data_IF_260468371007
#
_entry.id   IF_260468371007
#
_cell.length_a   1.000
_cell.length_b   1.000
_cell.length_c   1.000
_cell.angle_alpha   90.00
_cell.angle_beta   90.00
_cell.angle_gamma   90.00
#
_symmetry.space_group_name_H-M   'P 1'
#
loop_
_entity.id
_entity.type
_entity.pdbx_description
1 polymer ?
#
# COMPACT_ATOMS: atom_id res chain seq x y z
N UNK A 1 -59.38 15.34 38.03
CA UNK A 1 -58.73 14.08 38.43
C UNK A 1 -57.86 13.85 36.64
N UNK A 2 -56.95 15.08 36.72
CA UNK A 2 -56.26 15.06 35.10
C UNK A 2 -55.07 14.02 34.92
N UNK A 3 -55.11 12.79 34.40
CA UNK A 3 -53.87 12.40 34.01
C UNK A 3 -52.86 12.45 32.94
N UNK A 4 -51.85 13.03 33.40
CA UNK A 4 -50.64 13.41 32.71
C UNK A 4 -49.91 11.96 31.83
N UNK A 5 -50.10 11.90 30.84
CA UNK A 5 -49.16 11.10 30.42
C UNK A 5 -48.10 11.52 29.91
N UNK A 6 -46.77 11.12 30.17
CA UNK A 6 -45.56 11.48 29.83
C UNK A 6 -45.35 10.79 28.67
N UNK A 7 -44.91 11.06 27.79
CA UNK A 7 -44.01 10.48 26.24
C UNK A 7 -42.82 10.35 26.66
N UNK A 8 -42.55 9.28 26.71
CA UNK A 8 -41.08 8.75 26.74
C UNK A 8 -39.95 9.01 25.26
N UNK A 9 -39.55 10.28 24.97
CA UNK A 9 -38.66 9.91 23.33
C UNK A 9 -38.02 9.22 23.18
N UNK A 10 -37.79 8.02 22.92
CA UNK A 10 -36.48 7.05 22.97
C UNK A 10 -35.65 8.00 21.56
N UNK A 11 -34.49 8.97 21.42
CA UNK A 11 -33.92 9.29 20.54
C UNK A 11 -32.98 8.42 20.39
N UNK A 12 -32.95 7.47 19.27
CA UNK A 12 -32.31 6.53 18.60
C UNK A 12 -31.10 7.33 17.86
N UNK A 13 -30.04 7.76 19.09
CA UNK A 13 -28.54 7.52 17.91
C UNK A 13 -27.87 6.64 16.86
N UNK A 14 -28.52 7.11 15.69
CA UNK A 14 -27.78 5.95 14.38
C UNK A 14 -25.68 6.41 14.66
N UNK A 15 -25.46 5.58 15.08
CA UNK A 15 -24.03 6.24 15.15
C UNK A 15 -23.07 5.44 14.01
N UNK A 16 -23.07 6.29 13.18
CA UNK A 16 -22.65 6.10 11.56
C UNK A 16 -20.81 6.11 11.96
N UNK A 17 -20.20 4.43 11.85
CA UNK A 17 -18.83 4.73 11.97
C UNK A 17 -18.59 4.65 10.40
N UNK A 18 -17.93 6.43 10.68
CA UNK A 18 -16.98 7.29 9.03
C UNK A 18 -15.55 5.92 9.56
N UNK A 19 -15.97 4.78 8.80
CA UNK A 19 -14.12 3.82 8.97
C UNK A 19 -13.88 5.55 8.28
N UNK A 20 -12.65 6.02 8.78
CA UNK A 20 -11.52 6.81 8.86
C UNK A 20 -10.61 6.19 7.93
N UNK A 21 -10.12 6.41 6.37
CA UNK A 21 -9.08 5.86 5.92
C UNK A 21 -8.01 6.48 6.58
N UNK A 22 -7.09 5.55 6.72
CA UNK A 22 -5.98 6.22 7.57
C UNK A 22 -4.99 6.71 5.98
N UNK A 23 -4.69 7.98 5.69
CA UNK A 23 -3.61 8.15 4.69
C UNK A 23 -2.48 8.08 5.10
N UNK A 24 -1.25 7.57 4.72
CA UNK A 24 0.00 7.54 4.95
C UNK A 24 0.49 8.47 5.04
N UNK A 25 1.01 8.91 6.02
CA UNK A 25 2.14 10.03 6.22
C UNK A 25 3.41 10.00 4.97
N UNK A 26 3.80 11.19 4.30
CA UNK A 26 4.69 10.91 3.41
C UNK A 26 5.33 11.77 3.73
N UNK A 27 6.85 11.66 3.90
CA UNK A 27 7.84 12.20 4.28
C UNK A 27 8.82 12.50 3.35
N UNK A 28 10.26 13.37 3.57
CA UNK A 28 11.03 13.00 2.90
C UNK A 28 11.64 11.57 3.23
N UNK A 29 12.66 11.38 2.35
CA UNK A 29 13.85 10.26 2.82
C UNK A 29 14.16 10.10 4.00
N UNK A 30 14.44 8.92 5.20
CA UNK A 30 15.16 8.98 6.06
C UNK A 30 16.09 8.07 6.34
N UNK A 31 17.13 7.72 7.54
CA UNK A 31 17.96 6.67 7.50
C UNK A 31 17.60 5.65 7.67
N UNK A 32 18.15 4.82 6.75
CA UNK A 32 17.67 3.22 7.37
C UNK A 32 17.87 2.97 8.69
N UNK A 33 17.26 1.59 9.59
CA UNK A 33 17.09 1.47 10.45
C UNK A 33 18.06 0.14 9.97
N UNK A 34 19.02 -0.01 11.51
CA UNK A 34 19.90 -0.81 11.31
C UNK A 34 19.29 -2.07 12.76
N UNK A 35 19.83 -3.29 12.17
CA UNK A 35 19.53 -4.32 13.61
C UNK A 35 20.60 -4.48 14.31
N UNK A 36 20.44 -4.78 15.41
CA UNK A 36 21.21 -5.53 16.37
C UNK A 36 21.82 -6.96 15.99
N UNK A 37 22.90 -6.96 16.89
CA UNK A 37 23.35 -8.37 16.60
C UNK A 37 22.92 -9.73 16.78
N UNK A 38 21.96 -9.54 18.19
CA UNK A 38 21.29 -10.57 18.45
C UNK A 38 19.65 -10.83 17.50
N UNK A 39 19.60 -10.10 16.83
CA UNK A 39 18.32 -10.13 15.99
C UNK A 39 18.39 -11.52 15.37
N UNK A 40 16.96 -12.09 14.80
CA UNK A 40 16.97 -13.22 13.87
C UNK A 40 16.70 -12.47 12.45
N UNK A 41 17.32 -12.81 11.52
CA UNK A 41 17.00 -12.69 9.95
C UNK A 41 16.08 -13.51 9.13
N UNK A 42 15.03 -13.21 8.82
CA UNK A 42 13.86 -14.28 7.65
C UNK A 42 14.02 -13.29 6.61
N UNK A 43 13.74 -14.26 5.96
CA UNK A 43 13.77 -14.12 4.45
C UNK A 43 12.53 -14.28 3.75
N UNK A 44 11.99 -13.57 2.98
CA UNK A 44 10.70 -13.51 2.33
C UNK A 44 10.31 -14.51 1.56
N UNK A 45 9.16 -15.54 1.81
CA UNK A 45 8.53 -15.88 0.90
C UNK A 45 7.43 -15.42 -0.17
N UNK A 46 8.50 -15.35 -1.57
CA UNK A 46 8.24 -14.96 -2.35
C UNK A 46 6.28 -15.31 -2.88
N UNK A 47 5.90 -16.47 -2.37
CA UNK A 47 4.60 -17.35 -2.79
C UNK A 47 3.61 -16.89 -2.55
N UNK A 48 3.99 -16.01 -1.28
CA UNK A 48 2.78 -16.09 0.12
C UNK A 48 2.70 -14.93 0.40
N UNK A 49 3.85 -13.56 -0.26
CA UNK A 49 3.79 -12.27 -0.29
C UNK A 49 3.60 -11.38 -1.37
N UNK A 50 2.30 -10.72 -0.73
CA UNK A 50 2.50 -9.71 -1.78
C UNK A 50 1.50 -8.33 -1.61
N UNK A 51 1.57 -7.66 -2.59
CA UNK A 51 0.68 -6.50 -2.42
C UNK A 51 -0.24 -6.07 -3.42
N UNK A 52 -1.42 -5.86 -2.24
CA UNK A 52 -2.96 -5.65 -3.16
C UNK A 52 -3.14 -3.82 -3.41
N UNK A 53 -3.30 -3.77 -4.54
CA UNK A 53 -3.60 -1.98 -4.79
C UNK A 53 -5.46 -2.27 -5.07
N UNK A 54 -5.24 -0.60 -5.17
CA UNK A 54 -6.68 -0.25 -5.81
C UNK A 54 -6.71 1.37 -6.10
N UNK A 55 -6.77 1.45 -7.24
CA UNK A 55 -6.71 2.92 -7.80
C UNK A 55 -8.13 3.31 -8.12
N UNK A 56 -8.65 4.24 -7.70
CA UNK A 56 -9.79 4.95 -8.26
C UNK A 56 -10.31 5.87 -9.06
N UNK A 57 -11.07 5.85 -9.46
CA UNK A 57 -11.83 7.11 -10.64
C UNK A 57 -13.35 7.27 -10.31
N UNK A 58 -13.94 8.63 -10.83
CA UNK A 58 -15.10 9.40 -10.32
C UNK A 58 -15.86 8.01 -11.18
N UNK A 59 -15.59 7.35 -12.19
CA UNK A 59 -16.74 5.60 -12.84
C UNK A 59 -15.93 4.84 -12.10
N UNK A 60 -15.20 4.29 -11.36
CA UNK A 60 -15.52 3.09 -10.53
C UNK A 60 -13.97 2.93 -10.12
N UNK A 61 -13.71 2.07 -9.65
CA UNK A 61 -11.94 1.66 -9.33
C UNK A 61 -11.60 0.29 -10.03
N UNK A 62 -10.59 0.27 -10.14
CA UNK A 62 -9.79 -1.20 -9.92
C UNK A 62 -8.78 -1.70 -8.81
N UNK A 63 -8.76 -3.00 -9.14
CA UNK A 63 -7.96 -3.44 -8.13
C UNK A 63 -6.88 -4.33 -8.50
N UNK A 64 -5.48 -4.78 -8.16
CA UNK A 64 -4.63 -5.64 -8.34
C UNK A 64 -3.19 -5.89 -7.14
N UNK A 65 -2.76 -6.71 -7.93
CA UNK A 65 -1.52 -7.51 -7.15
C UNK A 65 -0.46 -6.94 -7.94
N UNK A 66 1.21 -6.46 -6.97
CA UNK A 66 2.22 -7.05 -7.45
C UNK A 66 2.99 -7.69 -6.19
N UNK A 67 4.21 -8.34 -6.81
CA UNK A 67 4.64 -9.43 -6.04
C UNK A 67 5.88 -8.77 -5.44
N UNK A 68 5.65 -9.51 -4.00
CA UNK A 68 7.12 -9.10 -3.89
C UNK A 68 8.41 -9.92 -4.22
N UNK A 69 9.45 -9.59 -4.99
CA UNK A 69 10.35 -10.68 -5.73
C UNK A 69 11.61 -11.26 -4.63
N UNK A 70 12.12 -9.96 -3.72
CA UNK A 70 12.93 -10.46 -2.53
C UNK A 70 12.81 -9.54 -1.24
N UNK A 71 13.58 -9.93 -0.51
CA UNK A 71 13.23 -9.65 1.05
C UNK A 71 13.67 -9.99 2.35
N UNK A 72 14.13 -9.18 2.88
CA UNK A 72 14.17 -9.87 4.39
C UNK A 72 13.98 -9.10 5.31
N UNK A 73 13.71 -9.82 6.80
CA UNK A 73 13.16 -8.99 7.53
C UNK A 73 13.76 -9.30 8.83
N UNK A 74 14.65 -8.47 10.06
CA UNK A 74 15.17 -8.90 10.96
C UNK A 74 14.04 -8.42 12.21
N UNK A 75 13.86 -9.39 13.10
CA UNK A 75 12.97 -9.64 14.33
C UNK A 75 14.04 -9.77 15.60
N UNK A 76 13.81 -8.82 16.73
CA UNK A 76 14.26 -9.32 18.13
C UNK A 76 12.73 -9.59 18.98
N UNK A 77 12.75 -10.43 19.49
CA UNK A 77 11.61 -11.10 20.09
C UNK A 77 10.16 -11.15 18.87
N UNK A 78 9.55 -10.03 19.71
CA UNK A 78 8.11 -9.83 18.20
C UNK A 78 8.19 -8.50 17.62
N UNK A 79 9.63 -8.24 17.76
CA UNK A 79 9.74 -6.37 17.41
C UNK A 79 10.56 -6.90 16.04
N UNK A 80 10.12 -6.14 14.89
CA UNK A 80 10.90 -5.62 13.77
C UNK A 80 11.74 -4.35 14.32
N UNK A 81 13.17 -4.75 14.01
CA UNK A 81 14.06 -3.53 13.97
C UNK A 81 14.70 -3.15 12.65
N UNK A 82 14.98 -4.02 11.34
CA UNK A 82 15.12 -3.70 10.24
C UNK A 82 13.94 -4.82 9.15
N UNK A 83 14.45 -4.20 7.86
CA UNK A 83 13.41 -4.76 6.70
C UNK A 83 14.13 -4.59 5.24
N UNK A 84 14.28 -4.68 4.39
CA UNK A 84 14.48 -4.65 2.93
C UNK A 84 13.45 -5.38 2.25
N UNK A 85 12.88 -5.13 1.40
CA UNK A 85 12.04 -5.57 -0.19
C UNK A 85 12.28 -4.73 -1.19
N UNK A 86 12.26 -6.10 -2.54
CA UNK A 86 12.21 -5.63 -3.39
C UNK A 86 10.76 -5.95 -4.20
N UNK A 87 9.88 -5.12 -4.84
CA UNK A 87 9.02 -5.46 -6.03
C UNK A 87 9.40 -5.78 -7.27
N UNK A 88 8.58 -6.61 -7.92
CA UNK A 88 8.48 -6.54 -9.33
C UNK A 88 7.70 -6.10 -10.13
N UNK A 89 7.76 -5.06 -10.85
CA UNK A 89 6.95 -3.92 -11.04
C UNK A 89 5.91 -4.30 -12.26
N UNK A 90 6.97 -5.41 -12.55
CA UNK A 90 6.43 -6.05 -14.66
C UNK A 90 4.94 -6.99 -13.73
N UNK A 91 5.56 -7.48 -12.14
CA UNK A 91 3.85 -8.54 -11.90
C UNK A 91 2.93 -7.68 -11.92
N UNK A 92 3.04 -6.45 -11.78
CA UNK A 92 1.35 -5.92 -11.67
C UNK A 92 0.37 -6.49 -12.75
N UNK A 93 -0.43 -7.10 -11.50
CA UNK A 93 -1.28 -7.82 -12.37
C UNK A 93 -3.47 -7.18 -12.19
N UNK A 94 -3.97 -6.91 -12.93
CA UNK A 94 -5.24 -6.40 -12.68
C UNK A 94 -6.23 -7.67 -12.14
N UNK A 95 -7.08 -7.83 -11.09
CA UNK A 95 -7.87 -8.92 -10.26
C UNK A 95 -9.27 -8.90 -10.36
N UNK A 96 -9.84 -7.36 -11.05
CA UNK A 96 -11.07 -6.97 -11.28
C UNK A 96 -12.03 -7.28 -12.88
N UNK A 97 -10.31 -7.61 -13.73
CA UNK A 97 -11.21 -7.21 -14.69
C UNK A 97 -10.52 -9.08 -15.65
N UNK A 98 -11.57 -9.07 -16.76
CA UNK A 98 -11.21 -10.56 -17.12
C UNK A 98 -10.54 -9.72 -18.47
N UNK A 99 -9.89 -11.02 -19.38
CA UNK A 99 -9.05 -10.40 -20.97
C UNK A 99 -10.23 -10.12 -21.78
N UNK A 100 -11.33 -10.32 -21.62
CA UNK A 100 -12.20 -10.14 -22.75
C UNK A 100 -13.46 -8.71 -21.99
N UNK A 101 -12.93 -8.14 -20.76
CA UNK A 101 -12.78 -6.88 -20.78
C UNK A 101 -11.98 -5.83 -20.58
N UNK A 102 -10.75 -6.35 -21.09
CA UNK A 102 -9.38 -5.32 -21.04
C UNK A 102 -8.46 -5.68 -19.85
N UNK A 103 -8.56 -6.37 -19.57
CA UNK A 103 -7.37 -6.57 -18.86
C UNK A 103 -6.00 -6.26 -18.81
N UNK A 104 -5.47 -6.92 -19.56
CA UNK A 104 -4.20 -6.38 -20.74
C UNK A 104 -3.92 -5.37 -21.47
N UNK A 105 -5.57 -4.66 -21.74
CA UNK A 105 -4.85 -3.28 -21.55
C UNK A 105 -4.61 -2.56 -20.49
N UNK A 106 -5.05 -2.42 -19.74
CA UNK A 106 -4.63 -2.08 -18.73
C UNK A 106 -3.31 -2.18 -17.85
N UNK A 107 -3.05 -3.15 -17.64
CA UNK A 107 -2.08 -3.52 -17.56
C UNK A 107 -0.84 -3.31 -17.91
N UNK A 108 -1.09 -3.38 -19.75
CA UNK A 108 0.21 -2.69 -20.06
C UNK A 108 0.05 -1.17 -20.07
N UNK A 109 -0.94 -0.70 -20.20
CA UNK A 109 -0.93 0.71 -19.65
C UNK A 109 -0.51 1.22 -18.16
N UNK A 110 -0.85 0.54 -16.97
CA UNK A 110 -0.24 0.62 -16.05
C UNK A 110 1.51 0.26 -16.00
N UNK A 111 1.76 -0.79 -17.17
CA UNK A 111 3.36 -0.95 -16.86
C UNK A 111 4.16 -0.37 -18.21
N UNK A 112 2.87 0.62 -18.74
CA UNK A 112 4.66 1.19 -20.24
C UNK A 112 4.36 0.64 -21.15
N UNK A 113 3.82 -0.27 -21.12
CA UNK A 113 3.92 -1.84 -22.54
C UNK A 113 3.23 -1.77 -23.56
N UNK A 114 2.75 -2.94 -24.82
CA UNK A 114 2.35 -3.03 -25.85
C UNK A 114 2.28 -1.82 -26.72
N UNK A 115 1.15 -1.54 -26.45
CA UNK A 115 0.69 -0.45 -27.32
C UNK A 115 0.92 1.16 -26.51
N UNK A 116 1.43 1.06 -25.30
CA UNK A 116 1.55 1.58 -24.50
C UNK A 116 2.96 1.72 -24.55
N UNK A 117 3.79 0.90 -25.12
CA UNK A 117 5.38 1.00 -25.15
C UNK A 117 6.01 2.16 -24.87
N UNK A 118 6.74 2.97 -23.77
CA UNK A 118 7.72 3.89 -24.04
C UNK A 118 7.01 5.16 -23.18
N UNK A 119 5.39 4.99 -23.29
CA UNK A 119 4.72 6.25 -22.10
C UNK A 119 5.10 6.02 -20.94
N UNK A 120 5.28 7.64 -20.54
CA UNK A 120 5.67 7.50 -18.69
C UNK A 120 4.56 7.91 -18.14
N UNK A 121 3.39 7.63 -18.83
CA UNK A 121 1.76 7.57 -18.17
C UNK A 121 1.90 7.06 -16.56
N UNK A 122 2.37 5.99 -16.03
CA UNK A 122 2.19 5.23 -14.76
C UNK A 122 3.38 5.16 -14.57
N UNK A 123 4.07 3.64 -14.30
CA UNK A 123 5.28 3.20 -13.93
C UNK A 123 6.53 2.56 -14.59
N UNK A 124 6.09 2.66 -15.73
CA UNK A 124 7.51 2.58 -16.98
C UNK A 124 8.53 1.63 -16.59
N UNK A 125 7.68 0.30 -16.36
CA UNK A 125 7.85 -0.85 -15.80
C UNK A 125 9.70 -1.47 -17.06
N UNK A 126 9.53 -1.00 -18.17
CA UNK A 126 10.84 -1.44 -18.93
C UNK A 126 12.16 -0.56 -18.41
N UNK A 127 11.91 0.54 -17.40
CA UNK A 127 12.73 1.93 -17.50
C UNK A 127 13.08 1.51 -15.67
N UNK A 128 11.57 1.46 -15.09
CA UNK A 128 11.63 0.80 -13.67
C UNK A 128 11.46 -0.50 -13.38
N UNK A 129 12.02 -1.48 -13.64
CA UNK A 129 11.09 -2.90 -13.00
C UNK A 129 11.07 -3.36 -12.33
N UNK A 130 11.72 -2.66 -10.82
CA UNK A 130 11.79 -2.94 -9.55
C UNK A 130 11.32 -1.60 -8.46
N UNK A 131 10.43 -1.72 -7.48
CA UNK A 131 10.62 -1.05 -6.56
C UNK A 131 11.08 -1.06 -5.18
N UNK A 132 11.72 -0.57 -4.36
CA UNK A 132 11.84 -1.04 -2.82
C UNK A 132 11.33 -0.21 -1.82
N UNK A 133 11.35 -1.18 -0.80
CA UNK A 133 11.01 -0.54 0.82
C UNK A 133 11.66 -1.03 1.38
N UNK A 134 12.26 0.43 2.67
CA UNK A 134 13.22 0.03 3.47
C UNK A 134 13.08 0.41 4.63
N UNK A 135 12.64 0.18 5.54
CA UNK A 135 12.37 0.22 6.86
C UNK A 135 13.41 0.99 8.09
N UNK A 136 13.09 2.30 8.32
CA UNK A 136 13.78 3.36 9.05
C UNK A 136 13.29 3.04 10.02
N UNK A 137 12.01 2.52 10.83
CA UNK A 137 11.70 2.73 12.02
C UNK A 137 10.70 1.67 12.27
N UNK A 138 10.53 1.20 13.23
CA UNK A 138 8.70 0.39 13.46
C UNK A 138 8.80 0.56 14.92
N UNK A 139 7.85 0.88 15.74
CA UNK A 139 6.99 0.99 16.77
C UNK A 139 5.99 0.72 17.23
N UNK A 140 5.69 -0.34 18.17
CA UNK A 140 4.92 -1.22 18.57
C UNK A 140 4.06 -0.14 19.54
N UNK A 141 2.80 0.62 19.30
CA UNK A 141 1.85 1.27 20.38
C UNK A 141 0.55 0.87 19.91
N UNK A 142 -0.27 0.48 20.76
CA UNK A 142 -1.98 0.48 20.65
C UNK A 142 -1.98 -1.37 20.28
N UNK A 143 -1.32 -2.63 20.55
CA UNK A 143 -1.24 -3.47 19.63
C UNK A 143 -0.73 -3.61 18.37
N UNK A 144 -0.67 -2.31 17.98
CA UNK A 144 -0.37 -2.41 16.61
C UNK A 144 1.31 -2.01 15.89
N UNK A 145 1.51 -2.28 15.08
CA UNK A 145 3.10 -1.79 15.03
C UNK A 145 3.10 -0.72 13.97
N UNK A 146 3.46 0.51 14.09
CA UNK A 146 3.89 1.52 12.85
C UNK A 146 5.07 1.17 12.15
N UNK A 147 5.10 1.00 10.86
CA UNK A 147 6.06 0.73 10.19
C UNK A 147 6.18 1.78 9.09
N UNK A 148 7.70 2.50 9.45
CA UNK A 148 8.01 3.57 8.76
C UNK A 148 9.02 3.17 8.02
N UNK A 149 9.25 3.57 6.61
CA UNK A 149 9.78 3.17 6.04
C UNK A 149 10.31 3.92 4.29
N UNK A 150 11.32 3.67 3.69
CA UNK A 150 11.77 4.51 2.66
C UNK A 150 10.97 3.69 1.65
N UNK A 151 10.14 4.26 0.80
CA UNK A 151 9.40 3.87 -0.42
C UNK A 151 9.91 4.50 -1.66
N UNK A 152 10.73 3.88 -2.93
CA UNK A 152 11.50 3.77 -3.68
C UNK A 152 10.92 3.60 -5.18
N UNK A 153 10.28 4.09 -5.66
CA UNK A 153 9.36 3.83 -6.88
C UNK A 153 9.54 5.03 -8.29
N UNK A 154 9.61 4.55 -9.35
CA UNK A 154 10.26 5.39 -10.75
C UNK A 154 11.43 6.22 -9.81
N UNK A 155 11.82 5.58 -9.13
CA UNK A 155 13.53 6.17 -8.86
C UNK A 155 13.64 7.20 -7.92
N UNK A 156 12.20 7.91 -7.20
CA UNK A 156 11.98 8.80 -6.08
C UNK A 156 11.67 8.05 -5.06
N UNK A 157 12.31 8.40 -4.21
CA UNK A 157 12.28 7.80 -2.65
C UNK A 157 11.51 8.45 -1.91
N UNK A 158 10.61 8.39 -0.93
CA UNK A 158 9.80 9.50 -0.11
C UNK A 158 9.71 8.01 1.30
N UNK A 159 10.02 8.22 2.45
CA UNK A 159 9.51 7.93 3.74
C UNK A 159 7.88 8.11 3.81
N UNK A 160 7.22 6.75 3.93
CA UNK A 160 6.08 6.54 4.13
C UNK A 160 5.64 5.65 6.07
N UNK A 161 4.60 6.05 6.31
CA UNK A 161 4.07 5.59 7.29
C UNK A 161 2.80 4.33 7.77
N UNK A 162 2.56 3.69 8.28
CA UNK A 162 1.40 3.26 7.83
C UNK A 162 1.65 2.18 9.18
N UNK A 163 0.50 1.30 9.75
CA UNK A 163 0.15 0.26 11.06
C UNK A 163 0.02 -1.28 10.01
N UNK A 164 0.75 -1.79 10.50
CA UNK A 164 0.49 -2.93 10.60
C UNK A 164 0.27 -4.25 11.67
N UNK A 165 0.15 -5.32 11.60
CA UNK A 165 0.08 -6.68 12.51
C UNK A 165 1.03 -7.15 12.17
N UNK A 166 1.94 -7.49 13.62
CA UNK A 166 3.18 -8.18 12.92
C UNK A 166 2.91 -9.82 13.90
N UNK A 167 3.23 -10.70 13.54
CA UNK A 167 3.69 -11.87 13.99
C UNK A 167 4.61 -12.37 14.00
N UNK A 168 5.38 -13.07 14.95
CA UNK A 168 6.60 -13.90 15.13
C UNK A 168 6.54 -15.32 15.73
N UNK A 169 7.42 -16.08 15.45
CA UNK A 169 7.64 -16.92 16.05
C UNK A 169 8.62 -17.56 15.73
N UNK A 170 8.92 -18.71 16.38
CA UNK A 170 10.62 -19.75 16.18
C UNK A 170 10.58 -20.17 14.44
N UNK A 171 9.43 -20.01 13.59
CA UNK A 171 9.75 -20.81 12.24
C UNK A 171 9.51 -19.09 11.20
N UNK A 172 8.79 -18.39 11.69
CA UNK A 172 8.36 -17.48 10.80
C UNK A 172 7.83 -15.90 11.48
N UNK A 173 8.00 -14.86 10.33
CA UNK A 173 7.20 -13.53 10.75
C UNK A 173 6.41 -13.17 9.35
N UNK A 174 5.41 -12.62 9.85
CA UNK A 174 4.15 -12.43 9.36
C UNK A 174 3.85 -11.05 9.47
N UNK A 175 3.98 -10.08 8.49
CA UNK A 175 3.69 -8.72 8.55
C UNK A 175 2.59 -8.49 7.82
N UNK A 176 0.92 -7.69 8.09
CA UNK A 176 0.18 -7.77 7.14
C UNK A 176 -0.39 -6.01 7.80
N UNK A 177 -0.10 -5.39 6.69
CA UNK A 177 -0.56 -4.04 7.13
C UNK A 177 -1.99 -3.76 7.16
N UNK A 178 -2.54 -2.24 7.58
CA UNK A 178 -3.89 -2.12 7.31
C UNK A 178 -3.85 -1.66 6.17
N UNK A 179 -5.07 -1.14 6.07
CA UNK A 179 -5.42 -0.89 4.35
C UNK A 179 -5.00 0.56 4.38
N UNK A 180 -3.63 1.07 4.04
CA UNK A 180 -3.27 3.16 3.77
C UNK A 180 -3.28 3.72 2.38
N UNK A 181 -3.32 4.54 2.49
CA UNK A 181 -3.20 5.26 0.87
C UNK A 181 -1.73 6.44 1.17
N UNK A 182 -1.46 6.25 -0.33
CA UNK A 182 -0.42 6.82 -1.09
C UNK A 182 -0.75 7.93 -1.94
N UNK A 183 -0.62 9.11 -2.27
CA UNK A 183 -0.05 10.17 -3.35
C UNK A 183 0.52 9.76 -4.09
N UNK A 184 0.38 9.12 -5.36
CA UNK A 184 1.29 8.30 -6.39
C UNK A 184 1.79 9.67 -7.25
N UNK A 185 1.16 10.76 -7.16
CA UNK A 185 2.06 12.26 -7.53
C UNK A 185 3.48 12.07 -7.03
N UNK A 186 3.44 12.11 -5.44
CA UNK A 186 4.57 11.93 -4.89
C UNK A 186 5.93 11.01 -5.49
N UNK A 187 5.53 10.39 -6.78
CA UNK A 187 6.24 9.30 -7.12
C UNK A 187 6.43 9.34 -8.83
N UNK A 188 6.17 10.71 -9.15
CA UNK A 188 5.77 11.48 -10.72
C UNK A 188 4.87 10.21 -11.26
N UNK A 189 4.19 9.10 -10.74
CA UNK A 189 2.85 8.80 -11.07
C UNK A 189 1.86 10.00 -11.78
N UNK A 190 1.66 10.88 -12.74
CA UNK A 190 1.06 11.60 -13.03
C UNK A 190 -0.45 11.88 -13.73
N UNK A 191 0.00 10.67 -14.28
CA UNK A 191 -1.24 9.98 -15.73
C UNK A 191 -2.71 10.74 -15.24
N UNK A 192 -3.63 11.87 -15.84
CA UNK A 192 -4.74 11.98 -15.47
C UNK A 192 -4.92 12.25 -13.95
N UNK A 193 -3.99 12.76 -13.76
CA UNK A 193 -4.18 13.41 -12.21
C UNK A 193 -4.82 14.31 -11.73
N UNK A 194 -5.96 14.08 -10.86
CA UNK A 194 -6.78 15.71 -10.55
C UNK A 194 -6.44 17.11 -9.79
N UNK A 195 -5.38 16.26 -9.26
CA UNK A 195 -4.35 18.03 -8.61
C UNK A 195 -3.56 18.84 -9.83
N UNK A 196 -3.28 17.68 -11.02
CA UNK A 196 -1.98 17.92 -11.86
C UNK A 196 -2.40 18.63 -12.67
N UNK A 197 -4.27 18.59 -13.29
CA UNK A 197 -4.72 18.66 -14.64
C UNK A 197 -6.18 19.41 -14.25
N UNK A 198 -6.33 20.10 -14.79
CA UNK A 198 -7.59 20.73 -14.41
C UNK A 198 -8.61 20.60 -15.57
N UNK A 199 -8.86 19.96 -16.33
CA UNK A 199 -9.19 19.75 -17.91
C UNK A 199 -10.07 18.43 -17.97
N UNK A 200 -10.05 18.03 -16.61
CA UNK A 200 -10.10 15.95 -16.81
C UNK A 200 -11.25 15.76 -16.95
N UNK A 201 -12.73 16.67 -16.30
CA UNK A 201 -13.95 16.41 -16.08
C UNK A 201 -14.13 15.05 -15.04
N UNK A 202 -14.92 13.76 -15.15
CA UNK A 202 -15.03 13.13 -14.80
C UNK A 202 -14.00 12.10 -15.23
N UNK A 203 -12.86 12.29 -16.40
CA UNK A 203 -11.74 11.52 -16.73
C UNK A 203 -10.83 11.17 -15.67
N UNK A 204 -10.65 12.42 -14.48
CA UNK A 204 -9.57 11.81 -13.90
C UNK A 204 -8.99 10.60 -12.78
N UNK A 205 -8.05 10.32 -12.42
CA UNK A 205 -7.64 9.18 -11.74
C UNK A 205 -7.49 9.90 -10.32
N UNK A 206 -7.62 9.06 -8.99
CA UNK A 206 -7.45 9.71 -7.85
C UNK A 206 -6.11 9.37 -7.48
N UNK A 207 -5.93 10.50 -7.16
CA UNK A 207 -4.23 11.05 -6.56
C UNK A 207 -3.72 10.00 -6.03
N UNK A 208 -4.20 9.40 -4.74
CA UNK A 208 -4.67 8.39 -3.40
C UNK A 208 -4.75 6.85 -3.96
N UNK A 209 -3.84 6.08 -4.02
CA UNK A 209 -3.67 4.46 -4.52
C UNK A 209 -3.96 4.03 -2.66
N UNK A 210 -4.82 3.53 -2.60
CA UNK A 210 -5.23 1.86 -1.55
C UNK A 210 -4.15 0.89 -1.89
N UNK A 211 -3.51 0.85 -0.69
CA UNK A 211 -2.26 -0.49 -0.68
C UNK A 211 -2.64 -1.10 0.89
N UNK A 212 -2.59 -2.53 0.23
CA UNK A 212 -2.51 -3.53 1.34
C UNK A 212 -1.30 -4.34 1.51
N UNK A 213 -0.57 -5.07 1.71
CA UNK A 213 0.92 -5.78 2.30
C UNK A 213 1.01 -6.45 2.73
N UNK A 214 1.06 -7.96 2.59
CA UNK A 214 1.32 -8.84 3.31
C UNK A 214 2.52 -9.76 2.66
N UNK A 215 3.73 -9.94 3.84
CA UNK A 215 4.89 -10.11 3.58
C UNK A 215 4.84 -11.43 4.95
N UNK A 216 5.12 -12.93 4.30
CA UNK A 216 5.52 -13.77 5.17
C UNK A 216 7.09 -13.86 4.82
N UNK A 217 7.77 -14.61 6.51
CA UNK A 217 9.20 -14.58 5.55
C UNK A 217 9.87 -15.81 6.72
N UNK A 218 10.43 -16.62 6.37
CA UNK A 218 10.76 -17.86 7.46
C UNK A 218 12.61 -17.77 7.39
N UNK A 219 12.94 -18.35 8.40
CA UNK A 219 14.57 -18.86 8.48
C UNK A 219 14.75 -19.21 7.71
#
# INVERSE_FOLDING_TARGET
>A
MKKNILSLFVLATLSLTVACKKEATTTEAETVATATDSSAVYKVDKATSIIDWTGKKPAGQHTGTIAISEGEVTVKGNVVESGKFTFDMTSITVTDLKEADGKGDLENHLKGTGDKAGEDHFFNTTKFPTGTFEITKATVADGKTNIEGNLTLKGITKNVKFPATVVADATGVTITSDVFTINRTEWGVNYASKSLQDDLKDKFINDDIELKVTVKATK
#
